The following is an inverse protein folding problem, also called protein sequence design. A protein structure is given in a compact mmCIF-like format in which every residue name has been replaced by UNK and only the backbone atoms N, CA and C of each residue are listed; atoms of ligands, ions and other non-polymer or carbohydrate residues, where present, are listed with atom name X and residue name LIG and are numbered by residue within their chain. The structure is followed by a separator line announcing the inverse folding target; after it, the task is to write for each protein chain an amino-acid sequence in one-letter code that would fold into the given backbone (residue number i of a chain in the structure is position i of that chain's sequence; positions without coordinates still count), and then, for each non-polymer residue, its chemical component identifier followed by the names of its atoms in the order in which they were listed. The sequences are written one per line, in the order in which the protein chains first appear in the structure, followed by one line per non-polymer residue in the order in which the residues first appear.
data_IF_977493211511
#
_entry.id   IF_977493211511
#
_cell.length_a   1.000
_cell.length_b   1.000
_cell.length_c   1.000
_cell.angle_alpha   90.00
_cell.angle_beta   90.00
_cell.angle_gamma   90.00
#
_symmetry.space_group_name_H-M   'P 1'
#
loop_
_entity.id
_entity.type
_entity.pdbx_description
1 polymer ?
#
# COMPACT_ATOMS: atom_id res chain seq x y z
N UNK A 1 -11.86 -24.49 22.97
CA UNK A 1 -10.99 -23.88 21.45
C UNK A 1 -10.03 -22.80 21.46
N UNK A 2 -8.75 -22.96 20.01
CA UNK A 2 -7.86 -21.97 20.07
C UNK A 2 -8.55 -20.56 19.17
N UNK A 3 -8.35 -19.48 19.89
CA UNK A 3 -8.74 -18.45 19.22
C UNK A 3 -7.20 -17.85 18.12
N UNK A 4 -7.83 -17.69 16.98
CA UNK A 4 -6.41 -17.05 16.17
C UNK A 4 -6.76 -15.81 15.38
N UNK A 5 -5.82 -14.58 15.78
CA UNK A 5 -6.03 -13.76 15.28
C UNK A 5 -5.46 -13.74 13.35
N UNK A 6 -6.67 -12.97 12.49
CA UNK A 6 -6.41 -12.94 11.28
C UNK A 6 -6.64 -11.39 10.72
N UNK A 7 -5.31 -10.72 10.60
CA UNK A 7 -5.08 -9.70 9.70
C UNK A 7 -5.58 -9.59 8.41
N UNK A 8 -6.51 -8.28 8.21
CA UNK A 8 -6.66 -7.71 6.51
C UNK A 8 -5.82 -7.15 5.52
N UNK A 9 -4.59 -7.04 6.35
CA UNK A 9 -3.01 -6.19 6.05
C UNK A 9 -3.07 -6.97 4.53
N UNK A 10 -3.00 -6.11 3.60
CA UNK A 10 -2.52 -6.70 2.15
C UNK A 10 -1.50 -5.99 1.30
N UNK A 11 -1.30 -6.17 0.40
CA UNK A 11 -0.12 -5.35 -0.37
C UNK A 11 -0.71 -4.55 -0.92
N UNK A 12 -2.02 -5.12 -1.78
CA UNK A 12 -2.75 -4.56 -2.86
C UNK A 12 -3.61 -3.34 -1.76
N UNK A 13 -3.48 -3.12 -0.27
CA UNK A 13 -4.18 -2.09 0.71
C UNK A 13 -3.39 -1.09 0.44
N UNK A 14 -2.33 -1.78 0.46
CA UNK A 14 -0.95 -0.46 0.60
C UNK A 14 -1.15 0.20 -0.69
N UNK A 15 -0.73 -0.42 -1.54
CA UNK A 15 -0.57 -0.17 -2.67
C UNK A 15 -2.05 1.43 -3.02
N UNK A 16 -3.34 0.61 -3.08
CA UNK A 16 -4.37 1.94 -2.95
C UNK A 16 -4.12 2.80 -1.71
N UNK A 17 -3.66 2.99 -0.99
CA UNK A 17 -3.28 3.99 -0.35
C UNK A 17 -2.46 4.85 -0.76
N UNK A 18 -1.26 4.55 -1.63
CA UNK A 18 -0.27 5.16 -2.12
C UNK A 18 -0.72 5.40 -3.68
N UNK A 19 -2.01 4.90 -4.31
CA UNK A 19 -2.70 5.42 -5.23
C UNK A 19 -3.11 6.68 -4.85
N UNK A 20 -3.76 6.89 -4.12
CA UNK A 20 -4.25 7.96 -2.97
C UNK A 20 -3.69 9.07 -2.80
N UNK A 21 -2.51 8.73 -2.68
CA UNK A 21 -1.28 10.05 -2.19
C UNK A 21 -1.27 10.46 -3.93
N UNK A 22 -1.11 9.77 -5.23
CA UNK A 22 -0.90 10.14 -6.08
C UNK A 22 0.73 10.44 -6.19
N UNK A 23 0.81 9.63 -7.86
CA UNK A 23 2.18 9.45 -8.58
C UNK A 23 3.09 10.90 -7.93
N UNK A 24 3.07 11.98 -8.21
CA UNK A 24 3.95 12.99 -7.94
C UNK A 24 4.48 12.73 -6.27
N UNK A 25 3.80 13.03 -5.20
CA UNK A 25 4.31 12.93 -3.92
C UNK A 25 4.97 11.58 -3.45
N UNK A 26 4.69 10.31 -4.27
CA UNK A 26 5.32 8.93 -4.14
C UNK A 26 6.50 9.12 -5.13
N UNK A 27 6.56 9.22 -5.78
CA UNK A 27 7.99 9.73 -6.52
C UNK A 27 9.18 10.97 -6.08
N UNK A 28 8.27 11.65 -5.40
CA UNK A 28 9.41 12.78 -4.73
C UNK A 28 9.51 12.32 -3.33
N UNK A 29 9.05 11.15 -2.37
CA UNK A 29 9.35 10.27 -1.23
C UNK A 29 10.72 9.33 -1.76
N UNK A 30 10.32 8.78 -2.84
CA UNK A 30 11.56 7.79 -3.25
C UNK A 30 12.60 8.82 -3.72
N UNK A 31 12.52 9.79 -4.71
CA UNK A 31 13.57 10.84 -5.32
C UNK A 31 14.59 11.17 -3.63
N UNK A 32 13.78 11.51 -2.38
CA UNK A 32 14.48 11.74 -1.19
C UNK A 32 14.82 10.61 -0.39
N UNK A 33 14.36 9.28 -0.18
CA UNK A 33 14.58 8.52 0.48
C UNK A 33 14.61 7.22 0.17
N UNK A 34 14.72 6.89 -1.32
CA UNK A 34 15.08 5.95 -2.00
C UNK A 34 13.53 4.55 -2.06
N UNK A 35 13.38 4.55 -0.97
CA UNK A 35 11.72 3.25 -0.79
C UNK A 35 10.85 4.28 -0.17
N UNK A 36 9.28 3.47 0.00
CA UNK A 36 8.68 3.52 1.10
C UNK A 36 8.10 2.40 1.53
N UNK A 37 8.30 3.17 2.73
CA UNK A 37 7.98 1.91 4.24
C UNK A 37 6.78 2.21 4.93
N UNK A 38 6.16 0.84 5.44
CA UNK A 38 4.55 0.92 5.29
C UNK A 38 4.66 -0.01 6.65
N UNK A 39 4.65 0.54 7.74
CA UNK A 39 4.71 -0.78 8.52
C UNK A 39 2.69 -0.93 8.99
N UNK A 40 2.38 -2.17 9.39
CA UNK A 40 0.83 -2.17 9.59
C UNK A 40 0.26 -2.20 11.17
N UNK A 41 -0.16 -1.06 11.72
CA UNK A 41 0.01 -1.58 13.36
C UNK A 41 -0.48 -2.30 14.15
N UNK A 42 -1.25 -3.35 13.00
CA UNK A 42 -2.17 -4.63 13.54
C UNK A 42 -1.40 -6.16 13.60
N UNK A 43 -0.54 -5.77 12.47
CA UNK A 43 0.36 -7.40 12.25
C UNK A 43 1.45 -7.25 12.42
N UNK A 44 1.97 -5.87 12.47
CA UNK A 44 3.50 -5.69 12.31
C UNK A 44 3.78 -5.67 11.17
N UNK A 45 3.31 -5.98 9.95
CA UNK A 45 3.92 -6.59 8.38
C UNK A 45 4.60 -5.20 8.07
N UNK A 46 5.90 -5.30 7.65
CA UNK A 46 6.38 -4.22 7.20
C UNK A 46 6.10 -4.67 5.36
N UNK A 47 5.99 -3.70 4.82
CA UNK A 47 5.66 -3.75 3.39
C UNK A 47 6.81 -2.52 3.04
N UNK A 48 7.53 -2.71 1.75
CA UNK A 48 8.39 -1.59 1.44
C UNK A 48 8.07 -1.39 -0.51
N UNK A 49 8.33 -0.48 -0.98
CA UNK A 49 8.04 -0.31 -2.49
C UNK A 49 8.83 1.03 -2.56
N UNK A 50 9.79 0.25 -3.93
CA UNK A 50 10.52 1.16 -4.68
C UNK A 50 10.22 1.72 -5.84
N UNK A 51 11.57 2.63 -6.28
CA UNK A 51 10.82 3.01 -7.38
C UNK A 51 10.35 2.18 -8.48
N UNK A 52 10.76 1.15 -8.79
CA UNK A 52 10.00 0.02 -9.75
C UNK A 52 8.15 -0.33 -8.97
N UNK A 53 8.47 -0.87 -8.11
CA UNK A 53 7.06 -1.00 -7.73
C UNK A 53 6.21 0.34 -7.31
N UNK A 54 6.46 1.56 -7.86
CA UNK A 54 6.15 2.80 -8.04
C UNK A 54 5.28 2.93 -9.57
N UNK A 55 6.37 2.95 -10.11
CA UNK A 55 5.61 2.81 -11.83
C UNK A 55 5.08 1.40 -12.19
N UNK A 56 5.43 0.24 -10.98
CA UNK A 56 4.05 -0.71 -11.90
C UNK A 56 2.48 -0.35 -10.93
N UNK A 57 2.74 0.59 -9.94
CA UNK A 57 1.49 0.78 -9.30
C UNK A 57 0.64 1.75 -9.79
N UNK A 58 1.60 2.39 -10.72
CA UNK A 58 0.64 3.62 -11.81
C UNK A 58 0.76 3.17 -13.07
N UNK A 59 1.64 2.28 -13.49
CA UNK A 59 1.62 1.81 -15.04
C UNK A 59 0.16 1.11 -15.32
N UNK A 60 -0.16 0.20 -14.11
CA UNK A 60 -1.64 -0.40 -14.18
C UNK A 60 -3.02 0.48 -14.04
N UNK A 61 -3.39 1.12 -15.08
CA UNK A 61 -4.48 1.99 -14.73
C UNK A 61 -5.81 0.90 -14.22
N UNK A 62 -5.85 0.30 -13.89
CA UNK A 62 -6.53 -0.72 -13.23
C UNK A 62 -7.33 -0.41 -11.68
N UNK A 63 -8.13 0.60 -11.42
CA UNK A 63 -8.44 0.58 -9.98
C UNK A 63 -9.17 -0.53 -9.30
N UNK A 64 -8.30 -0.49 -8.00
CA UNK A 64 -9.27 -1.50 -6.83
C UNK A 64 -10.16 -1.10 -6.42
N UNK A 65 -11.16 -1.36 -6.52
CA UNK A 65 -12.53 -1.53 -5.88
C UNK A 65 -12.67 -1.28 -4.72
N UNK A 66 -12.23 -0.04 -3.90
CA UNK A 66 -12.31 0.05 -2.59
C UNK A 66 -13.45 -0.28 -2.13
N UNK A 67 -13.66 -1.03 -1.28
CA UNK A 67 -14.99 -1.83 -0.37
C UNK A 67 -15.79 -1.42 0.18
N UNK A 68 -16.72 -0.47 -0.64
CA UNK A 68 -17.48 0.59 0.34
C UNK A 68 -18.12 -0.43 1.65
N UNK A 69 -17.73 0.05 2.69
CA UNK A 69 -18.08 -0.88 3.83
C UNK A 69 -19.27 0.51 4.13
N UNK A 70 -20.28 -1.08 4.12
CA UNK A 70 -21.74 -0.66 4.61
C UNK A 70 -22.11 -0.16 6.19
N UNK A 71 -22.06 1.27 6.63
CA UNK A 71 -22.78 1.39 7.73
C UNK A 71 -23.65 0.61 8.32
#
# INVERSE_FOLDING_TARGET
EPVSFRCSCSRERIESVLRGLGYDEVQDILQEQGSIKVNCEFCNQAYEFDAVDAERLFAASDQPEVPRTRH
#
